data_IF_319178454557
#
_entry.id   IF_319178454557
#
_cell.length_a   1.000
_cell.length_b   1.000
_cell.length_c   1.000
_cell.angle_alpha   90.00
_cell.angle_beta   90.00
_cell.angle_gamma   90.00
#
_symmetry.space_group_name_H-M   'P 1'
#
loop_
_entity.id
_entity.type
_entity.pdbx_description
1 polymer ?
#
# COMPACT_ATOMS: atom_id res chain seq x y z
N UNK A 1 -17.45 37.05 1.32
CA UNK A 1 -18.59 36.48 0.78
C UNK A 1 -19.21 35.52 1.16
N UNK A 2 -19.96 36.02 2.19
CA UNK A 2 -20.92 35.19 2.33
C UNK A 2 -21.92 34.12 2.19
N UNK A 3 -21.91 33.13 2.17
CA UNK A 3 -23.75 32.18 2.30
C UNK A 3 -23.36 30.70 2.72
N UNK A 4 -22.54 30.48 4.27
CA UNK A 4 -22.58 29.44 5.20
C UNK A 4 -23.95 29.28 5.41
N UNK A 5 -25.34 28.86 5.15
CA UNK A 5 -26.09 28.42 5.65
C UNK A 5 -25.66 26.69 6.34
N UNK A 6 -25.61 26.99 8.08
CA UNK A 6 -24.70 25.58 8.58
C UNK A 6 -25.55 24.82 7.71
N UNK A 7 -24.44 23.46 7.93
CA UNK A 7 -25.14 22.33 7.00
C UNK A 7 -25.71 21.66 8.00
N UNK A 8 -25.97 21.70 9.49
CA UNK A 8 -26.47 21.38 10.14
C UNK A 8 -28.21 22.01 10.23
N UNK A 9 -28.02 23.15 9.56
CA UNK A 9 -29.74 24.29 9.20
C UNK A 9 -30.74 23.40 8.20
N UNK A 10 -29.48 23.12 7.10
CA UNK A 10 -29.94 22.70 5.91
C UNK A 10 -30.47 21.29 6.15
N UNK A 11 -29.54 20.05 7.36
CA UNK A 11 -30.09 18.78 7.32
C UNK A 11 -31.14 18.82 8.31
N UNK A 12 -31.56 19.84 9.11
CA UNK A 12 -32.38 20.17 10.10
C UNK A 12 -34.14 20.56 9.28
N UNK A 13 -33.89 21.49 8.20
CA UNK A 13 -35.02 21.36 7.46
C UNK A 13 -35.43 20.40 6.58
N UNK A 14 -34.45 19.72 5.98
CA UNK A 14 -34.70 18.17 5.16
C UNK A 14 -35.45 17.27 6.12
N UNK A 15 -34.74 17.11 7.33
CA UNK A 15 -35.39 15.76 8.68
C UNK A 15 -36.88 16.69 8.43
N UNK A 16 -37.43 17.97 9.21
CA UNK A 16 -38.51 18.67 9.03
C UNK A 16 -39.53 18.14 8.14
N UNK A 17 -38.92 17.91 6.51
CA UNK A 17 -39.55 17.78 5.50
C UNK A 17 -39.72 16.16 5.20
N UNK A 18 -39.42 15.35 6.58
CA UNK A 18 -39.50 13.79 6.07
C UNK A 18 -39.19 13.25 5.24
N UNK A 19 -37.85 13.80 4.53
CA UNK A 19 -37.37 13.08 3.28
C UNK A 19 -35.99 12.98 3.91
N UNK A 20 -35.94 11.00 4.19
CA UNK A 20 -34.69 10.77 4.64
C UNK A 20 -33.73 10.40 3.55
N UNK A 21 -33.89 9.99 2.21
CA UNK A 21 -32.99 9.75 0.94
C UNK A 21 -32.63 11.50 0.72
N UNK A 22 -33.22 12.61 0.67
CA UNK A 22 -32.41 13.22 0.36
C UNK A 22 -31.71 14.02 1.15
N UNK A 23 -32.26 13.72 2.49
CA UNK A 23 -31.19 14.21 3.82
C UNK A 23 -30.15 13.19 3.61
N UNK A 24 -29.79 11.91 3.55
CA UNK A 24 -28.35 11.06 3.67
C UNK A 24 -27.73 11.40 2.41
N UNK A 25 -28.57 11.78 0.80
CA UNK A 25 -27.81 12.03 -0.27
C UNK A 25 -27.14 13.50 0.34
N UNK A 26 -27.79 14.44 0.95
CA UNK A 26 -26.90 15.61 1.17
C UNK A 26 -25.64 15.53 2.50
N UNK A 27 -26.08 14.54 3.22
CA UNK A 27 -24.97 14.40 4.55
C UNK A 27 -24.09 13.47 3.94
N UNK A 28 -23.96 12.40 2.78
CA UNK A 28 -22.92 11.96 2.48
C UNK A 28 -21.83 12.96 1.37
N UNK A 29 -22.98 13.72 0.33
CA UNK A 29 -22.37 14.85 -0.48
C UNK A 29 -21.22 15.59 0.90
N UNK A 30 -21.78 16.01 1.34
CA UNK A 30 -20.83 17.02 2.14
C UNK A 30 -19.86 16.31 3.41
N UNK A 31 -19.78 15.03 3.70
CA UNK A 31 -19.01 14.35 4.35
C UNK A 31 -17.47 13.97 3.26
N UNK A 32 -18.27 13.56 1.96
CA UNK A 32 -17.06 13.68 1.09
C UNK A 32 -16.54 14.66 0.43
N UNK A 33 -17.15 16.25 0.46
CA UNK A 33 -16.58 17.14 0.41
C UNK A 33 -15.89 18.22 1.77
N UNK A 34 -15.90 17.37 2.87
CA UNK A 34 -15.36 17.77 4.24
C UNK A 34 -14.14 17.06 4.25
N UNK A 35 -13.88 15.40 3.61
CA UNK A 35 -13.22 14.33 3.32
C UNK A 35 -13.35 13.44 4.73
N UNK A 36 -14.24 13.58 5.70
CA UNK A 36 -14.85 12.96 6.52
C UNK A 36 -15.32 11.90 6.15
N UNK A 37 -14.29 10.94 5.32
CA UNK A 37 -14.77 9.52 4.84
C UNK A 37 -15.22 8.34 5.70
N UNK A 38 -14.70 8.31 7.04
CA UNK A 38 -15.21 7.28 7.78
C UNK A 38 -16.72 7.75 8.19
N UNK A 39 -17.12 8.70 8.11
CA UNK A 39 -18.54 9.28 8.92
C UNK A 39 -19.27 9.24 7.11
N UNK A 40 -18.28 9.38 6.05
CA UNK A 40 -19.14 8.89 5.06
C UNK A 40 -19.70 7.46 5.03
N UNK A 41 -18.54 6.52 5.15
CA UNK A 41 -19.46 4.94 5.24
C UNK A 41 -19.95 5.13 6.51
N UNK A 42 -20.31 5.55 7.35
CA UNK A 42 -21.67 5.37 8.05
C UNK A 42 -23.10 5.75 7.82
N UNK A 43 -22.92 7.03 6.73
CA UNK A 43 -23.95 7.57 6.22
C UNK A 43 -24.20 6.55 5.16
N UNK A 44 -23.08 6.14 4.53
CA UNK A 44 -23.72 5.33 3.23
C UNK A 44 -24.42 3.99 3.69
N UNK A 45 -23.87 3.41 5.02
CA UNK A 45 -24.13 2.19 5.68
C UNK A 45 -26.29 2.41 6.02
N UNK A 46 -26.72 3.72 6.44
CA UNK A 46 -27.68 4.29 6.35
C UNK A 46 -28.64 4.42 5.51
N UNK A 47 -27.52 4.56 4.73
CA UNK A 47 -28.79 5.06 2.77
C UNK A 47 -28.92 3.68 2.53
N UNK A 48 -28.25 2.51 2.30
CA UNK A 48 -28.41 1.27 2.37
C UNK A 48 -29.31 0.89 2.44
N UNK A 49 -29.74 0.98 4.22
CA UNK A 49 -30.64 0.09 4.58
C UNK A 49 -31.75 1.46 4.37
N UNK A 50 -31.96 2.37 4.43
CA UNK A 50 -33.11 3.29 3.96
C UNK A 50 -33.98 2.97 3.08
N UNK A 51 -32.93 2.69 1.62
CA UNK A 51 -33.28 1.93 0.47
C UNK A 51 -34.02 1.07 0.34
N UNK A 52 -33.41 0.25 1.28
CA UNK A 52 -34.30 -1.44 1.49
C UNK A 52 -35.60 -1.21 2.15
N UNK A 53 -36.07 -0.06 3.05
CA UNK A 53 -36.79 0.08 3.69
C UNK A 53 -36.90 -0.31 5.19
N UNK A 54 -35.20 -0.99 5.97
CA UNK A 54 -34.69 -1.10 6.98
C UNK A 54 -34.84 -0.36 7.74
N UNK A 55 -34.56 -0.31 9.40
CA UNK A 55 -34.47 0.67 10.01
C UNK A 55 -33.13 0.66 10.08
N UNK A 56 -32.92 2.36 10.33
CA UNK A 56 -31.62 3.11 10.12
C UNK A 56 -30.52 2.99 11.67
N UNK A 57 -31.12 2.65 12.65
CA UNK A 57 -30.99 2.46 14.02
C UNK A 57 -30.94 0.90 14.29
N UNK A 58 -31.32 0.37 13.56
CA UNK A 58 -31.11 -1.55 14.24
C UNK A 58 -29.84 -2.24 14.04
N UNK A 59 -29.02 -3.05 14.88
CA UNK A 59 -27.83 -3.91 14.98
C UNK A 59 -27.89 -5.11 14.52
N UNK A 60 -29.90 -5.71 14.81
CA UNK A 60 -29.38 -7.29 14.54
C UNK A 60 -30.21 -7.81 13.29
N UNK A 61 -30.96 -6.66 12.58
CA UNK A 61 -31.84 -7.49 11.74
C UNK A 61 -31.03 -8.12 10.67
N UNK A 62 -29.34 -7.97 10.48
CA UNK A 62 -28.72 -8.97 9.24
C UNK A 62 -28.94 -10.11 9.11
N UNK A 63 -29.38 -10.92 9.94
CA UNK A 63 -29.39 -12.39 10.60
C UNK A 63 -31.07 -12.91 10.00
N UNK A 64 -31.98 -11.91 10.21
CA UNK A 64 -33.63 -12.31 9.80
C UNK A 64 -33.78 -11.86 8.56
N UNK A 65 -32.85 -11.43 7.49
CA UNK A 65 -33.29 -11.22 6.28
C UNK A 65 -32.76 -12.39 4.94
N UNK A 66 -33.54 -12.69 4.40
CA UNK A 66 -33.63 -13.56 3.27
C UNK A 66 -32.04 -13.24 2.70
N UNK A 67 -31.66 -14.91 2.01
CA UNK A 67 -30.08 -14.66 2.04
C UNK A 67 -29.83 -13.82 0.70
N UNK A 68 -30.57 -13.98 -0.44
CA UNK A 68 -30.62 -12.91 -1.80
C UNK A 68 -30.27 -11.50 -1.07
N UNK A 69 -31.39 -11.09 -0.06
CA UNK A 69 -30.96 -9.67 0.43
C UNK A 69 -29.98 -9.25 1.24
N UNK A 70 -29.78 -10.46 2.18
CA UNK A 70 -28.23 -10.12 2.61
C UNK A 70 -27.21 -10.16 1.67
N UNK A 71 -26.96 -10.83 0.86
CA UNK A 71 -25.89 -11.18 -0.77
C UNK A 71 -25.78 -9.51 -1.17
N UNK A 72 -27.10 -9.34 -1.46
CA UNK A 72 -27.29 -7.75 -2.04
C UNK A 72 -26.65 -6.78 -1.57
N UNK A 73 -27.18 -6.39 -0.25
CA UNK A 73 -26.81 -5.61 0.74
C UNK A 73 -24.91 -5.63 0.69
N UNK A 74 -24.55 -7.02 0.86
CA UNK A 74 -23.08 -7.28 1.24
C UNK A 74 -22.53 -6.90 0.03
N UNK A 75 -22.90 -6.63 -0.94
CA UNK A 75 -22.28 -6.26 -2.48
C UNK A 75 -22.05 -4.49 -1.95
N UNK A 76 -23.59 -4.18 -1.58
CA UNK A 76 -23.50 -2.77 -1.70
C UNK A 76 -22.36 -2.15 -0.29
N UNK A 77 -22.48 -2.91 0.50
CA UNK A 77 -21.58 -2.29 1.51
C UNK A 77 -19.84 -2.48 0.99
N UNK A 78 -19.43 -3.51 0.18
CA UNK A 78 -18.70 -3.94 0.06
C UNK A 78 -17.98 -2.73 -1.68
N UNK A 79 -18.74 -2.16 -1.77
CA UNK A 79 -18.61 -1.36 -2.88
C UNK A 79 -18.83 0.49 -2.26
N UNK A 80 -19.03 0.17 -0.84
CA UNK A 80 -18.78 1.36 0.04
C UNK A 80 -17.33 1.67 0.49
N UNK A 81 -17.36 0.31 0.85
CA UNK A 81 -15.71 -0.26 1.13
C UNK A 81 -14.67 0.41 0.00
N UNK A 82 -15.11 0.17 -1.10
CA UNK A 82 -14.52 0.44 -1.79
C UNK A 82 -14.13 1.88 -2.80
N UNK A 83 -15.21 2.69 -2.56
CA UNK A 83 -14.93 4.05 -2.51
C UNK A 83 -14.63 4.95 -1.69
N UNK A 84 -14.93 4.03 -0.65
CA UNK A 84 -14.19 5.32 1.14
C UNK A 84 -12.37 4.58 0.87
N UNK A 85 -12.22 3.76 0.54
CA UNK A 85 -10.76 3.15 0.54
C UNK A 85 -10.10 3.71 -0.06
N UNK A 86 -10.55 4.09 -1.50
CA UNK A 86 -9.80 4.71 -3.23
C UNK A 86 -9.86 6.17 -2.44
N UNK A 87 -11.15 6.88 -1.48
CA UNK A 87 -11.02 8.06 -1.37
C UNK A 87 -9.83 8.56 -0.17
N UNK A 88 -9.79 7.32 0.48
CA UNK A 88 -8.97 7.90 1.71
C UNK A 88 -6.99 7.48 1.28
N UNK A 89 -6.78 6.38 -0.25
CA UNK A 89 -5.32 6.63 -0.53
C UNK A 89 -5.48 7.64 -1.20
N UNK A 90 -6.33 8.58 -2.15
CA UNK A 90 -6.24 9.54 -3.01
C UNK A 90 -5.88 10.51 -2.24
N UNK A 91 -6.31 10.66 -0.88
CA UNK A 91 -5.76 11.88 0.49
C UNK A 91 -4.91 11.29 1.08
N UNK A 92 -3.67 10.62 -0.02
CA UNK A 92 -2.52 10.12 1.08
C UNK A 92 -2.88 9.64 2.50
N UNK A 93 -4.13 8.60 3.08
CA UNK A 93 -4.55 8.35 4.04
C UNK A 93 -4.51 6.69 4.12
N UNK A 94 -2.92 6.23 3.83
CA UNK A 94 -3.00 4.93 3.39
C UNK A 94 -3.50 3.66 4.04
N UNK A 95 -2.76 3.64 5.36
CA UNK A 95 -3.37 3.01 6.64
C UNK A 95 -4.66 2.80 6.53
N UNK A 96 -5.44 3.99 6.49
CA UNK A 96 -7.02 4.16 6.78
C UNK A 96 -7.88 3.26 5.56
N UNK A 97 -7.19 3.56 4.45
CA UNK A 97 -7.97 2.80 3.04
C UNK A 97 -8.02 1.80 2.97
N UNK A 98 -6.44 1.27 3.37
CA UNK A 98 -5.94 -0.01 3.80
C UNK A 98 -7.19 -1.11 4.71
N UNK A 99 -7.51 0.01 5.40
CA UNK A 99 -8.20 -0.98 6.43
C UNK A 99 -9.70 -1.03 6.01
N UNK A 100 -10.45 -0.52 4.47
CA UNK A 100 -11.55 -0.81 3.88
C UNK A 100 -11.53 -1.78 2.84
N UNK A 101 -10.14 -1.23 2.32
CA UNK A 101 -10.09 -2.15 0.77
C UNK A 101 -9.29 -3.26 1.10
N UNK A 102 -8.93 -4.31 2.49
CA UNK A 102 -8.49 -5.18 2.74
C UNK A 102 -10.07 -6.35 2.74
N UNK A 103 -11.40 -5.78 2.69
CA UNK A 103 -12.42 -6.27 2.42
C UNK A 103 -12.79 -6.80 1.41
N UNK A 104 -12.09 -6.14 0.35
CA UNK A 104 -12.63 -6.12 -0.93
C UNK A 104 -11.75 -7.65 -1.70
N UNK A 105 -12.88 -8.54 -1.46
CA UNK A 105 -12.18 -10.09 -2.40
C UNK A 105 -11.23 -10.03 -3.40
N UNK A 106 -11.08 -9.16 -4.70
CA UNK A 106 -10.89 -8.90 -5.45
C UNK A 106 -9.43 -7.98 -5.28
N UNK A 107 -8.20 -8.89 -4.82
CA UNK A 107 -6.76 -8.14 -4.35
C UNK A 107 -6.56 -7.85 -5.58
N UNK A 108 -6.13 -8.24 -6.90
CA UNK A 108 -5.67 -7.62 -8.16
C UNK A 108 -5.99 -6.22 -8.48
N UNK A 109 -7.83 -5.85 -8.32
CA UNK A 109 -7.96 -4.76 -7.96
C UNK A 109 -7.55 -4.04 -7.28
N UNK A 110 -7.48 -4.17 -5.98
CA UNK A 110 -6.82 -3.02 -5.06
C UNK A 110 -4.98 -3.03 -5.20
N UNK A 111 -4.45 -3.91 -6.01
CA UNK A 111 -2.72 -3.89 -6.36
C UNK A 111 -3.06 -3.13 -7.79
N UNK A 112 -3.79 -2.62 -8.44
CA UNK A 112 -3.58 -2.11 -9.49
C UNK A 112 -3.97 -0.90 -9.20
N UNK A 113 -4.71 -0.34 -7.98
CA UNK A 113 -4.96 1.07 -7.41
C UNK A 113 -3.90 1.35 -6.66
N UNK A 114 -3.11 0.13 -5.89
CA UNK A 114 -1.77 0.59 -4.83
C UNK A 114 -0.47 1.42 -5.88
N UNK A 115 -0.73 0.35 -7.59
CA UNK A 115 0.31 0.63 -8.00
C UNK A 115 0.59 2.30 -8.63
N UNK A 116 -0.26 2.69 -8.74
CA UNK A 116 -0.55 4.46 -9.19
C UNK A 116 -0.37 4.91 -7.72
N UNK A 117 -0.09 5.18 -6.43
CA UNK A 117 0.72 5.56 -5.27
C UNK A 117 2.38 5.39 -5.73
N UNK A 118 2.81 6.75 -5.74
CA UNK A 118 4.19 6.47 -5.05
C UNK A 118 4.84 6.89 -3.97
N UNK A 119 6.07 6.29 -3.76
CA UNK A 119 6.24 6.36 -1.89
C UNK A 119 7.40 7.51 -2.19
N UNK A 120 6.95 8.30 -1.14
CA UNK A 120 8.03 9.82 -0.90
C UNK A 120 7.89 9.52 0.62
N UNK A 121 8.54 10.84 1.09
CA UNK A 121 9.27 11.06 2.73
C UNK A 121 7.73 11.24 3.50
N UNK A 122 6.50 11.46 2.88
CA UNK A 122 5.43 11.82 3.65
C UNK A 122 4.36 10.17 3.88
N UNK A 123 4.98 9.61 3.41
CA UNK A 123 4.17 8.18 2.87
C UNK A 123 5.03 6.72 2.95
N UNK A 124 5.96 6.68 2.59
CA UNK A 124 6.98 5.56 2.86
C UNK A 124 6.84 4.81 3.66
N UNK A 125 6.74 4.88 4.77
CA UNK A 125 6.68 4.05 5.89
C UNK A 125 5.30 3.42 5.78
N UNK A 126 4.13 3.89 5.69
CA UNK A 126 2.60 3.43 5.09
C UNK A 126 2.62 2.84 3.84
N UNK A 127 3.92 2.98 3.09
CA UNK A 127 3.57 2.09 1.72
C UNK A 127 4.24 0.96 1.93
N UNK A 128 5.72 1.08 2.56
CA UNK A 128 6.56 0.08 2.93
C UNK A 128 5.41 -1.09 3.66
N UNK A 129 4.57 -0.84 4.72
CA UNK A 129 3.79 -1.98 5.38
C UNK A 129 2.88 -2.83 4.07
N UNK A 130 2.13 -1.83 3.29
CA UNK A 130 1.12 -2.23 2.99
C UNK A 130 1.99 -2.86 1.52
N UNK A 131 3.26 -2.67 0.80
CA UNK A 131 3.50 -3.51 -0.32
C UNK A 131 4.42 -4.46 0.18
N UNK A 132 5.33 -4.93 1.75
CA UNK A 132 5.87 -5.52 2.08
C UNK A 132 4.95 -6.16 3.11
N UNK A 133 4.15 -5.90 4.27
CA UNK A 133 3.78 -6.95 4.95
C UNK A 133 2.31 -7.01 4.68
N UNK A 134 1.52 -6.38 3.92
CA UNK A 134 0.50 -6.78 3.66
C UNK A 134 0.18 -7.21 2.19
N UNK A 135 1.91 -7.24 1.27
CA UNK A 135 2.11 -7.93 0.01
C UNK A 135 1.74 -7.31 -1.15
N UNK A 136 1.23 -6.41 -1.44
CA UNK A 136 0.14 -5.40 -2.40
C UNK A 136 1.33 -5.15 -3.22
N UNK A 137 2.68 -4.92 -3.31
CA UNK A 137 3.50 -4.78 -4.35
C UNK A 137 5.17 -5.24 -3.46
N UNK A 138 5.21 -6.51 -3.66
CA UNK A 138 6.64 -6.66 -3.01
C UNK A 138 7.78 -6.27 -3.91
N UNK A 139 7.80 -6.16 -4.89
CA UNK A 139 8.81 -5.71 -6.04
C UNK A 139 9.10 -4.26 -5.71
N UNK A 140 7.96 -3.62 -5.25
CA UNK A 140 8.33 -2.05 -5.32
C UNK A 140 8.79 -1.58 -3.80
N UNK A 141 8.21 -2.47 -3.07
CA UNK A 141 8.37 -2.17 -1.41
C UNK A 141 9.73 -2.71 -1.44
N UNK A 142 10.18 -4.00 -1.86
CA UNK A 142 12.14 -3.89 -1.22
C UNK A 142 12.82 -2.88 -2.01
N UNK A 143 12.49 -2.84 -2.84
CA UNK A 143 13.14 -1.20 -3.99
C UNK A 143 13.33 -0.62 -3.57
N UNK A 144 11.91 0.09 -2.83
CA UNK A 144 12.02 1.51 -2.59
C UNK A 144 12.62 1.46 -0.12
N UNK A 145 12.70 -0.04 -0.24
CA UNK A 145 13.43 -0.16 1.48
C UNK A 145 14.93 -0.21 1.15
N UNK A 146 15.17 -0.47 0.21
CA UNK A 146 17.01 -0.90 -0.48
C UNK A 146 17.15 0.86 -0.42
N UNK A 147 16.70 1.10 -1.45
CA UNK A 147 16.47 2.98 -1.64
C UNK A 147 16.98 3.76 -0.35
N UNK A 148 15.81 3.74 0.40
CA UNK A 148 15.85 4.65 1.76
C UNK A 148 16.18 4.31 2.91
N UNK A 149 16.64 3.02 2.79
CA UNK A 149 16.73 2.51 4.16
C UNK A 149 17.99 1.16 4.19
N UNK A 150 18.99 1.45 3.28
CA UNK A 150 19.79 0.41 2.35
C UNK A 150 19.54 -1.16 2.69
N UNK A 151 21.09 -1.75 2.33
CA UNK A 151 21.20 -3.22 2.33
C UNK A 151 20.45 -3.84 3.76
N UNK A 152 21.14 -3.38 4.31
CA UNK A 152 21.12 -4.45 6.24
C UNK A 152 19.64 -4.26 6.74
N UNK A 153 18.78 -3.27 6.60
CA UNK A 153 17.94 -3.24 6.71
C UNK A 153 16.62 -3.65 5.67
N UNK A 154 16.62 -3.59 4.39
CA UNK A 154 16.52 -4.63 3.51
C UNK A 154 16.31 -6.17 3.85
N UNK A 155 17.59 -6.89 4.36
CA UNK A 155 17.94 -7.96 4.85
C UNK A 155 17.17 -8.53 5.84
N UNK A 156 17.00 -7.73 7.07
CA UNK A 156 16.62 -7.97 8.39
C UNK A 156 15.05 -8.25 8.40
N UNK A 157 14.37 -6.95 7.28
CA UNK A 157 13.14 -7.12 7.04
C UNK A 157 12.55 -8.14 5.98
N UNK A 158 13.45 -8.54 5.22
CA UNK A 158 13.14 -10.00 4.45
C UNK A 158 13.12 -10.92 5.44
N UNK A 159 13.83 -11.09 6.18
CA UNK A 159 14.36 -12.40 7.07
C UNK A 159 12.70 -12.63 8.13
N UNK A 160 12.25 -11.35 8.64
CA UNK A 160 11.36 -10.95 9.51
C UNK A 160 9.72 -11.05 8.74
N UNK A 161 9.59 -10.58 7.92
CA UNK A 161 8.07 -9.93 6.54
C UNK A 161 7.84 -11.72 5.98
N UNK A 162 9.26 -12.41 5.43
CA UNK A 162 9.15 -13.18 4.45
C UNK A 162 8.97 -14.65 5.00
N UNK A 163 9.72 -14.75 6.30
CA UNK A 163 9.17 -16.15 7.07
C UNK A 163 7.68 -16.62 6.65
N UNK A 164 7.91 -17.93 6.56
CA UNK A 164 6.27 -18.46 6.42
C UNK A 164 5.57 -18.15 5.42
N UNK A 165 5.76 -16.84 4.19
CA UNK A 165 5.24 -16.57 3.48
C UNK A 165 5.17 -17.91 1.87
N UNK A 166 4.67 -17.92 1.22
CA UNK A 166 4.51 -18.76 -0.19
C UNK A 166 6.01 -18.86 -0.60
N UNK A 167 6.33 -19.80 -1.32
CA UNK A 167 7.42 -20.00 -2.28
C UNK A 167 7.59 -18.64 -3.48
N UNK A 168 6.76 -18.90 -3.51
CA UNK A 168 6.56 -17.61 -4.91
C UNK A 168 6.86 -16.04 -4.26
N UNK A 169 6.40 -15.73 -3.16
CA UNK A 169 6.43 -14.28 -2.36
C UNK A 169 7.58 -14.21 -2.35
N UNK A 170 8.32 -15.37 -1.46
CA UNK A 170 10.24 -15.15 -0.52
C UNK A 170 10.98 -14.70 -2.33
N UNK A 171 10.68 -15.65 -3.23
CA UNK A 171 11.42 -15.63 -4.53
C UNK A 171 11.59 -14.29 -4.74
N UNK A 172 10.76 -13.22 -4.91
CA UNK A 172 10.43 -11.98 -5.50
C UNK A 172 11.25 -11.23 -4.44
N UNK A 173 11.27 -10.98 -2.97
CA UNK A 173 12.36 -10.19 -2.51
C UNK A 173 13.23 -10.85 -2.38
N UNK A 174 13.85 -12.09 -2.29
CA UNK A 174 15.39 -13.02 -2.37
C UNK A 174 15.87 -11.90 -3.89
N UNK A 175 14.85 -12.33 -5.36
CA UNK A 175 15.63 -11.68 -6.28
C UNK A 175 15.99 -9.98 -6.27
N UNK A 176 15.42 -9.54 -5.54
CA UNK A 176 15.41 -8.14 -5.42
C UNK A 176 16.95 -7.90 -4.43
N UNK A 177 17.10 -8.78 -3.29
CA UNK A 177 17.91 -8.50 -2.82
C UNK A 177 19.61 -9.28 -3.30
N UNK A 178 19.65 -10.21 -4.26
CA UNK A 178 20.50 -10.91 -4.75
C UNK A 178 20.86 -9.90 -5.63
N UNK A 179 19.67 -9.31 -6.67
CA UNK A 179 20.14 -8.29 -7.64
C UNK A 179 21.25 -6.99 -7.07
N UNK A 180 20.54 -6.48 -6.31
CA UNK A 180 20.98 -5.49 -5.22
C UNK A 180 22.77 -5.86 -4.81
N UNK A 181 23.14 -6.75 -4.08
CA UNK A 181 24.10 -6.92 -3.73
C UNK A 181 25.25 -6.91 -4.79
N UNK A 182 24.85 -7.95 -6.13
CA UNK A 182 25.39 -8.36 -7.17
C UNK A 182 25.94 -7.09 -7.70
N UNK A 183 25.38 -6.19 -7.94
CA UNK A 183 25.24 -4.35 -8.42
C UNK A 183 26.30 -3.94 -7.40
N UNK A 184 26.01 -4.05 -6.33
CA UNK A 184 26.82 -3.39 -5.35
C UNK A 184 28.59 -4.23 -5.07
N UNK A 185 28.57 -5.16 -5.39
CA UNK A 185 29.66 -6.07 -5.65
C UNK A 185 30.72 -5.55 -6.76
N UNK A 186 29.46 -6.06 -7.87
CA UNK A 186 30.32 -5.80 -9.31
C UNK A 186 30.81 -3.88 -9.41
N UNK A 187 29.76 -2.80 -8.55
CA UNK A 187 30.58 -1.51 -8.56
C UNK A 187 31.72 -1.04 -7.70
N UNK A 188 31.71 -1.99 -6.52
CA UNK A 188 32.90 -1.69 -5.83
C UNK A 188 34.13 -2.67 -6.39
N UNK A 189 34.20 -3.66 -7.18
CA UNK A 189 34.80 -4.60 -7.48
C UNK A 189 35.49 -2.99 -9.03
N UNK A 190 34.43 -2.49 -9.20
CA UNK A 190 35.12 -1.44 -10.75
C UNK A 190 35.66 -0.72 -10.26
N UNK A 191 35.24 0.27 -8.93
CA UNK A 191 35.75 1.26 -8.21
C UNK A 191 37.22 0.70 -8.14
N UNK A 192 37.68 -0.44 -7.24
CA UNK A 192 38.99 -0.45 -7.09
C UNK A 192 39.92 -1.01 -8.09
N UNK A 193 39.40 -1.35 -9.35
CA UNK A 193 40.08 -1.61 -10.54
C UNK A 193 40.61 -0.67 -11.28
N UNK A 194 39.36 0.63 -11.13
CA UNK A 194 39.88 1.86 -11.16
C UNK A 194 40.73 2.88 -10.77
N UNK A 195 41.10 2.61 -9.34
CA UNK A 195 41.72 3.32 -8.48
C UNK A 195 43.21 2.59 -9.10
N UNK A 196 43.57 1.22 -8.99
CA UNK A 196 44.35 1.05 -9.28
C UNK A 196 45.14 0.55 -10.97
N UNK A 197 44.17 0.61 -11.51
CA UNK A 197 44.76 0.49 -13.44
C UNK A 197 44.58 2.05 -13.86
N UNK A 198 43.69 3.06 -12.99
CA UNK A 198 43.67 4.34 -13.73
C UNK A 198 42.49 4.28 -14.83
N UNK A 199 42.11 3.61 -15.24
CA UNK A 199 41.45 2.95 -16.40
C UNK A 199 39.65 2.19 -15.76
N UNK A 200 38.74 2.69 -16.53
CA UNK A 200 37.80 1.90 -16.06
C UNK A 200 37.65 0.84 -16.55
N UNK A 201 37.32 -0.75 -16.48
CA UNK A 201 37.53 -1.49 -17.19
C UNK A 201 36.13 -1.52 -18.06
N UNK A 202 36.51 -2.29 -19.18
CA UNK A 202 35.68 -2.39 -20.72
C UNK A 202 33.99 -3.77 -20.53
N UNK A 203 34.81 -4.00 -19.61
CA UNK A 203 33.97 -5.54 -18.94
C UNK A 203 33.03 -5.21 -17.96
N UNK A 204 31.98 -5.47 -17.86
CA UNK A 204 30.90 -5.71 -16.83
C UNK A 204 30.51 -6.73 -15.91
N UNK A 205 31.21 -7.54 -17.24
CA UNK A 205 31.30 -9.70 -15.94
C UNK A 205 32.37 -10.03 -15.10
N UNK A 206 31.91 -9.46 -13.68
CA UNK A 206 32.49 -9.66 -12.46
C UNK A 206 33.62 -10.54 -12.82
N UNK A 207 33.01 -12.01 -13.74
CA UNK A 207 34.21 -12.97 -13.41
C UNK A 207 35.41 -12.53 -14.96
N UNK A 208 35.32 -11.28 -15.63
CA UNK A 208 35.92 -11.18 -16.34
C UNK A 208 36.80 -10.13 -15.80
N UNK A 209 36.26 -9.20 -14.71
CA UNK A 209 36.78 -8.36 -14.04
C UNK A 209 37.98 -9.07 -13.25
N UNK A 210 37.83 -10.21 -12.57
CA UNK A 210 38.84 -10.95 -11.47
C UNK A 210 40.15 -11.43 -12.88
N UNK A 211 39.67 -11.94 -13.85
CA UNK A 211 40.67 -12.60 -14.71
C UNK A 211 42.16 -11.93 -14.64
N UNK A 212 43.01 -12.32 -14.40
CA UNK A 212 44.40 -12.19 -13.82
C UNK A 212 44.58 -11.17 -12.90
N UNK A 213 43.73 -10.87 -11.78
CA UNK A 213 43.97 -9.67 -11.02
C UNK A 213 43.44 -9.93 -9.63
N UNK A 214 44.60 -10.98 -9.40
CA UNK A 214 44.38 -11.55 -7.99
C UNK A 214 44.90 -10.48 -6.94
N UNK A 215 45.34 -9.24 -7.22
CA UNK A 215 45.47 -8.80 -6.68
C UNK A 215 44.07 -7.79 -5.67
N UNK A 216 43.07 -7.96 -6.59
CA UNK A 216 42.20 -7.53 -6.28
C UNK A 216 41.17 -7.95 -4.43
N UNK A 217 41.73 -9.50 -4.28
CA UNK A 217 42.24 -9.89 -3.13
C UNK A 217 42.57 -9.90 -2.08
N UNK A 218 43.60 -9.29 -2.34
CA UNK A 218 44.97 -8.99 -1.95
C UNK A 218 44.47 -8.00 -0.21
N UNK A 219 45.63 -8.06 0.39
CA UNK A 219 45.38 -7.40 1.80
C UNK A 219 44.00 -7.15 2.49
N UNK A 220 43.38 -8.31 2.48
CA UNK A 220 41.80 -8.47 3.16
C UNK A 220 40.96 -7.09 2.78
N UNK A 221 41.02 -6.62 1.20
CA UNK A 221 40.06 -5.99 0.62
C UNK A 221 38.77 -6.84 0.81
N UNK A 222 37.51 -6.42 1.18
CA UNK A 222 36.66 -6.96 0.96
C UNK A 222 35.57 -5.85 0.21
N UNK A 223 34.51 -6.29 -0.71
CA UNK A 223 33.91 -5.64 -1.75
C UNK A 223 32.81 -5.88 -1.58
N UNK A 224 31.78 -6.48 -0.77
CA UNK A 224 30.65 -6.41 0.08
C UNK A 224 31.25 -6.88 1.66
N UNK A 225 29.68 -5.97 2.55
CA UNK A 225 29.39 -6.18 3.62
C UNK A 225 29.00 -7.24 4.26
N UNK A 226 30.04 -8.54 5.13
CA UNK A 226 29.80 -9.64 4.82
C UNK A 226 28.60 -10.12 5.63
N UNK A 227 28.57 -8.84 6.37
CA UNK A 227 27.07 -9.04 7.15
C UNK A 227 25.85 -9.63 6.22
N UNK A 228 25.70 -9.16 4.91
CA UNK A 228 24.86 -9.55 4.20
C UNK A 228 24.73 -10.86 3.40
N UNK A 229 25.93 -11.54 4.09
CA UNK A 229 25.74 -12.84 3.47
C UNK A 229 25.70 -14.14 4.51
N UNK A 230 25.41 -13.34 5.48
CA UNK A 230 24.79 -14.31 7.04
C UNK A 230 23.26 -15.22 6.88
#
# INVERSE_FOLDING_TARGET
MQENGNVFDRLDQLAQQADPRQLLTELEDHLRRTKCFHELFEARKLAIRQRRGLPLLASDLGEQLPEAERDAMETELLDACWEVGRLLWQDARLRDGWHYLRAIADRGRVERLFAEIEPGEGNVDEFLELSIHEGLDLSRGFRTLIDRYGTCNAITTFDSAMYGRPRGERAVGAAMLVRHIYEELRENILAHIQRQEGQQPETLKVSNLLDQRDWVFAGGSYHLDTTHLA
#
